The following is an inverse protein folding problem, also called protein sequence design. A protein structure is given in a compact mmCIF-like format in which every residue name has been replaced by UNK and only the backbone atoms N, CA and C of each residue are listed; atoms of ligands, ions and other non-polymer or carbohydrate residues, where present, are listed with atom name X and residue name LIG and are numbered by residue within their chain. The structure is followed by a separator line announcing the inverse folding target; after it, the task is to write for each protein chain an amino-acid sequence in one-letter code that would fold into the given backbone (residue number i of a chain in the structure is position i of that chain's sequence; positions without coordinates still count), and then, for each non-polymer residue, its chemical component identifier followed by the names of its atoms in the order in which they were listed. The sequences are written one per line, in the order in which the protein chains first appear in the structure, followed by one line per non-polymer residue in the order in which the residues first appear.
data_IF_220968395149
#
_entry.id   IF_220968395149
#
_cell.length_a   1.000
_cell.length_b   1.000
_cell.length_c   1.000
_cell.angle_alpha   90.00
_cell.angle_beta   90.00
_cell.angle_gamma   90.00
#
_symmetry.space_group_name_H-M   'P 1'
#
loop_
_entity.id
_entity.type
_entity.pdbx_description
1 polymer ?
#
# COMPACT_ATOMS: atom_id res chain seq x y z
N UNK A 1 32.75 -25.00 7.79
CA UNK A 1 31.86 -23.87 7.48
C UNK A 1 30.58 -23.46 7.30
N UNK A 2 29.79 -24.78 7.63
CA UNK A 2 28.40 -24.79 8.16
C UNK A 2 27.76 -23.62 9.22
N UNK A 3 28.12 -23.30 9.91
CA UNK A 3 27.92 -22.42 10.85
C UNK A 3 27.11 -21.01 10.20
N UNK A 4 28.14 -20.36 9.29
CA UNK A 4 28.34 -19.17 8.46
C UNK A 4 27.40 -19.12 7.97
N UNK A 5 26.77 -20.47 7.26
CA UNK A 5 25.53 -20.31 6.22
C UNK A 5 24.35 -19.77 7.15
N UNK A 6 24.12 -20.79 8.33
CA UNK A 6 23.05 -20.99 9.00
C UNK A 6 22.64 -20.03 9.58
N UNK A 7 23.76 -18.78 9.56
CA UNK A 7 23.41 -18.05 10.60
C UNK A 7 22.93 -16.74 9.58
N UNK A 8 23.70 -16.57 8.35
CA UNK A 8 23.09 -15.73 7.38
C UNK A 8 21.25 -15.74 6.45
N UNK A 9 21.01 -17.49 7.20
CA UNK A 9 19.83 -17.49 6.64
C UNK A 9 18.91 -17.58 7.84
N UNK A 10 19.21 -17.28 9.26
CA UNK A 10 18.29 -16.75 10.20
C UNK A 10 18.23 -15.06 9.61
N UNK A 11 19.15 -14.17 9.90
CA UNK A 11 19.18 -12.80 9.56
C UNK A 11 18.15 -12.19 8.76
N UNK A 12 18.66 -13.41 7.44
CA UNK A 12 17.39 -13.24 6.40
C UNK A 12 16.13 -13.18 6.35
N UNK A 13 15.86 -14.19 7.31
CA UNK A 13 14.38 -14.54 7.61
C UNK A 13 14.15 -13.31 8.84
N UNK A 14 14.61 -12.96 9.38
CA UNK A 14 13.91 -11.73 10.67
C UNK A 14 14.03 -10.78 9.71
N UNK A 15 14.85 -10.09 8.68
CA UNK A 15 14.78 -8.72 7.82
C UNK A 15 13.74 -8.83 7.44
N UNK A 16 13.31 -10.23 6.71
CA UNK A 16 12.27 -10.00 5.46
C UNK A 16 11.08 -10.08 6.21
N UNK A 17 10.73 -10.84 7.49
CA UNK A 17 9.90 -10.57 8.17
C UNK A 17 9.40 -8.64 9.01
N UNK A 18 10.50 -7.97 9.14
CA UNK A 18 10.32 -7.14 9.70
C UNK A 18 10.05 -5.99 8.25
N UNK A 19 10.59 -5.87 7.38
CA UNK A 19 10.25 -5.82 5.79
C UNK A 19 8.98 -5.84 5.34
N UNK A 20 8.34 -6.89 5.60
CA UNK A 20 7.06 -7.37 5.37
C UNK A 20 5.87 -6.66 6.60
N UNK A 21 6.27 -6.92 7.89
CA UNK A 21 5.57 -6.31 8.54
C UNK A 21 5.63 -4.09 8.19
N UNK A 22 6.71 -3.91 7.89
CA UNK A 22 7.04 -2.36 7.76
C UNK A 22 6.04 -2.10 6.70
N UNK A 23 5.91 -2.87 5.53
CA UNK A 23 5.13 -2.44 4.00
C UNK A 23 3.64 -2.56 4.42
N UNK A 24 2.88 -3.54 5.40
CA UNK A 24 1.66 -3.49 5.87
C UNK A 24 1.58 -2.32 6.55
N UNK A 25 2.50 -1.72 7.42
CA UNK A 25 2.14 -0.73 8.11
C UNK A 25 2.28 0.57 7.40
N UNK A 26 3.37 0.63 6.37
CA UNK A 26 3.11 1.89 5.36
C UNK A 26 1.74 1.66 4.52
N UNK A 27 1.07 0.71 4.27
CA UNK A 27 -0.12 0.56 3.61
C UNK A 27 -0.98 0.79 4.23
N UNK A 28 -1.46 0.90 5.42
CA UNK A 28 -1.89 1.51 6.51
C UNK A 28 -2.04 3.06 6.64
N UNK A 29 -0.92 3.27 6.53
CA UNK A 29 -0.22 4.63 6.80
C UNK A 29 -0.89 5.57 5.60
N UNK A 30 -0.74 5.08 4.43
CA UNK A 30 -1.07 5.83 3.23
C UNK A 30 -2.41 5.35 3.04
N UNK A 31 -2.86 4.48 3.43
CA UNK A 31 -4.48 4.36 3.59
C UNK A 31 -5.81 6.04 4.82
N UNK A 32 -4.79 5.82 5.50
CA UNK A 32 -5.06 6.73 6.68
C UNK A 32 -4.96 8.12 6.08
N UNK A 33 -3.52 8.72 5.52
CA UNK A 33 -3.46 9.81 4.83
C UNK A 33 -4.67 9.89 3.64
N UNK A 34 -4.35 9.00 3.12
CA UNK A 34 -5.55 9.72 1.67
C UNK A 34 -6.96 9.84 2.22
N UNK A 35 -7.43 9.03 3.32
CA UNK A 35 -8.65 9.09 3.70
C UNK A 35 -8.57 10.83 4.49
N UNK A 36 -7.65 10.86 5.47
CA UNK A 36 -7.54 12.25 6.03
C UNK A 36 -7.96 13.25 4.60
N UNK A 37 -6.83 13.37 4.10
CA UNK A 37 -7.22 14.21 2.66
C UNK A 37 -8.03 14.50 1.89
N UNK A 38 -9.28 13.21 2.06
CA UNK A 38 -10.21 13.27 1.50
C UNK A 38 -11.25 13.86 2.53
N UNK A 39 -11.24 13.99 3.33
CA UNK A 39 -12.08 14.33 4.51
C UNK A 39 -11.68 15.85 4.72
N UNK A 40 -10.77 16.58 4.70
CA UNK A 40 -10.07 17.70 4.93
C UNK A 40 -10.63 18.84 3.59
N UNK A 41 -11.24 20.01 4.01
CA UNK A 41 -10.83 21.57 2.75
C UNK A 41 -10.06 20.87 1.80
N UNK A 42 -10.21 20.60 0.92
CA UNK A 42 -9.25 20.17 -0.42
C UNK A 42 -9.45 21.35 -1.60
N UNK A 43 -10.35 21.78 -2.07
CA UNK A 43 -10.98 22.50 -3.15
C UNK A 43 -11.58 23.84 -3.20
N UNK A 44 -11.36 24.97 -3.71
CA UNK A 44 -12.65 25.72 -3.99
C UNK A 44 -12.62 25.79 -5.38
N UNK A 45 -14.35 25.53 -5.64
CA UNK A 45 -14.34 25.36 -7.10
C UNK A 45 -15.12 26.87 -7.47
N UNK A 46 -15.12 27.22 -9.33
CA UNK A 46 -14.80 28.53 -9.17
C UNK A 46 -16.53 28.97 -9.26
N UNK A 47 -16.73 30.18 -8.51
CA UNK A 47 -17.61 30.92 -7.95
C UNK A 47 -18.04 30.65 -6.67
N UNK A 48 -17.66 29.67 -6.11
CA UNK A 48 -17.77 29.11 -4.53
C UNK A 48 -16.35 29.96 -3.88
N UNK A 49 -17.65 30.36 -3.06
CA UNK A 49 -16.86 31.24 -1.45
C UNK A 49 -16.13 30.14 -0.75
N UNK A 50 -17.27 29.01 -0.58
CA UNK A 50 -16.65 27.94 0.58
C UNK A 50 -15.24 26.82 -0.30
N UNK A 51 -14.75 26.20 0.83
CA UNK A 51 -13.75 25.16 0.76
C UNK A 51 -14.40 24.03 1.00
N UNK A 52 -14.70 22.96 0.15
CA UNK A 52 -14.94 22.03 -0.12
C UNK A 52 -14.03 20.80 0.08
N UNK A 53 -14.51 19.36 0.62
CA UNK A 53 -13.70 18.34 0.77
C UNK A 53 -13.94 17.48 -0.55
N UNK A 54 -13.36 16.63 -0.79
CA UNK A 54 -13.28 15.61 -1.96
C UNK A 54 -14.58 14.47 -1.59
N UNK A 55 -15.09 14.24 0.01
CA UNK A 55 -16.06 13.75 0.24
C UNK A 55 -17.06 14.51 -0.20
N UNK A 56 -17.62 15.87 0.35
CA UNK A 56 -18.71 16.75 0.27
C UNK A 56 -19.26 16.59 -1.38
N UNK A 57 -18.22 16.74 -2.38
CA UNK A 57 -18.46 15.85 -4.00
C UNK A 57 -18.48 15.04 -3.93
N UNK A 58 -18.13 14.22 -3.59
CA UNK A 58 -17.45 12.37 -3.98
C UNK A 58 -18.45 11.61 -3.07
N UNK A 59 -18.70 11.50 -2.26
CA UNK A 59 -19.47 10.67 -1.26
C UNK A 59 -18.77 9.85 -0.52
N UNK A 60 -19.34 9.12 -0.02
CA UNK A 60 -18.82 7.79 1.02
C UNK A 60 -17.80 6.39 0.52
N UNK A 61 -17.94 6.82 -0.68
CA UNK A 61 -17.60 5.18 -1.45
C UNK A 61 -16.35 5.16 -1.37
N UNK A 62 -15.31 6.43 -1.43
CA UNK A 62 -13.76 6.71 -1.41
C UNK A 62 -13.45 5.72 -0.01
N UNK A 63 -13.98 6.51 1.47
CA UNK A 63 -13.73 6.14 2.50
C UNK A 63 -13.77 5.02 3.01
N UNK A 64 -14.78 4.11 2.13
CA UNK A 64 -15.29 2.79 2.77
C UNK A 64 -13.85 1.89 1.98
N UNK A 65 -13.41 2.36 0.86
CA UNK A 65 -12.78 1.64 0.30
C UNK A 65 -11.56 2.23 0.90
N UNK A 66 -10.84 3.15 1.43
CA UNK A 66 -9.59 3.34 2.34
C UNK A 66 -10.02 3.00 3.84
N UNK A 67 -10.88 2.69 4.06
CA UNK A 67 -11.19 1.21 5.08
C UNK A 67 -11.24 0.10 5.30
N UNK A 68 -11.88 -0.22 4.24
CA UNK A 68 -11.91 -2.18 3.59
C UNK A 68 -10.33 -2.22 3.32
N UNK A 69 -9.33 -1.24 2.61
CA UNK A 69 -7.90 -1.56 2.32
C UNK A 69 -6.87 -1.28 3.52
N UNK A 70 -7.70 -0.70 4.77
CA UNK A 70 -6.67 -0.49 5.82
C UNK A 70 -6.93 -1.73 6.62
N UNK A 71 -8.08 -1.99 6.27
CA UNK A 71 -8.53 -3.29 7.72
C UNK A 71 -8.26 -4.89 7.42
N UNK A 72 -8.10 -4.40 5.60
CA UNK A 72 -7.38 -6.31 5.20
C UNK A 72 -5.93 -5.99 5.22
N UNK A 73 -5.46 -4.78 4.80
CA UNK A 73 -4.01 -4.63 5.54
C UNK A 73 -3.40 -5.35 7.15
N UNK A 74 -4.51 -4.73 7.79
CA UNK A 74 -4.34 -5.07 9.47
C UNK A 74 -4.67 -6.73 9.68
N UNK A 75 -5.41 -7.28 9.26
CA UNK A 75 -6.03 -8.71 8.92
C UNK A 75 -4.93 -9.96 8.45
N UNK A 76 -4.34 -8.88 7.03
CA UNK A 76 -3.32 -9.63 6.30
C UNK A 76 -2.05 -9.97 6.58
N UNK A 77 -1.66 -9.09 7.66
CA UNK A 77 -0.02 -8.79 8.06
C UNK A 77 0.09 -9.66 8.85
N UNK A 78 -0.45 -10.57 9.66
CA UNK A 78 -0.46 -11.87 9.94
C UNK A 78 -0.20 -13.03 9.58
N UNK A 79 -0.84 -13.11 7.72
CA UNK A 79 -1.44 -14.31 6.65
C UNK A 79 0.14 -14.45 6.26
N UNK A 80 0.41 -16.03 5.77
CA UNK A 80 1.73 -16.62 5.08
C UNK A 80 2.13 -15.77 3.93
N UNK A 81 2.96 -16.86 3.19
CA UNK A 81 2.85 -16.03 1.45
C UNK A 81 1.72 -15.67 1.14
N UNK A 82 2.17 -14.99 -0.32
CA UNK A 82 0.90 -14.01 -1.08
C UNK A 82 -0.08 -13.19 -0.61
N UNK A 83 -0.41 -13.14 1.11
CA UNK A 83 -0.90 -12.25 1.19
C UNK A 83 -0.53 -10.66 1.00
N UNK A 84 0.65 -10.07 0.76
CA UNK A 84 1.45 -8.97 0.08
C UNK A 84 1.21 -8.89 -0.96
N UNK A 85 1.08 -9.86 -2.00
CA UNK A 85 0.62 -9.73 -3.20
C UNK A 85 -1.02 -9.12 -3.46
N UNK A 86 -1.68 -10.31 -2.99
CA UNK A 86 -3.02 -9.69 -2.77
C UNK A 86 -3.18 -8.72 -2.41
N UNK A 87 -2.55 -7.70 -1.07
CA UNK A 87 -2.35 -6.63 -0.84
C UNK A 87 -2.25 -5.18 -1.55
N UNK A 88 -1.21 -5.58 -2.48
CA UNK A 88 -0.33 -4.82 -3.41
C UNK A 88 -1.44 -4.63 -4.45
N UNK A 89 -2.38 -5.78 -4.90
CA UNK A 89 -2.97 -5.46 -5.86
C UNK A 89 -4.30 -5.09 -5.44
N UNK A 90 -4.68 -5.53 -4.71
CA UNK A 90 -6.08 -4.74 -4.29
C UNK A 90 -5.75 -3.06 -3.55
N UNK A 91 -4.62 -2.84 -3.34
CA UNK A 91 -4.10 -1.47 -2.79
C UNK A 91 -4.37 -0.35 -4.20
N UNK A 92 -3.64 -1.12 -5.19
CA UNK A 92 -3.45 -0.07 -6.41
C UNK A 92 -4.42 0.00 -7.13
N UNK A 93 -5.65 -1.16 -7.08
CA UNK A 93 -7.17 -1.09 -7.64
C UNK A 93 -7.81 -0.31 -7.47
N UNK A 94 -7.59 -0.40 -5.55
CA UNK A 94 -8.64 0.84 -4.60
C UNK A 94 -7.89 1.76 -4.84
N UNK A 95 -6.82 2.30 -4.99
CA UNK A 95 -6.27 3.72 -5.30
C UNK A 95 -6.81 4.39 -6.62
N UNK A 96 -7.11 3.58 -8.09
CA UNK A 96 -7.75 3.95 -8.71
C UNK A 96 -9.00 3.62 -9.06
N UNK A 97 -9.73 3.43 -8.19
CA UNK A 97 -11.55 3.48 -8.03
C UNK A 97 -11.37 4.33 -7.32
N UNK A 98 -10.89 5.15 -6.48
CA UNK A 98 -10.99 6.54 -5.76
C UNK A 98 -10.45 7.55 -5.98
N UNK A 99 -9.71 7.58 -7.23
CA UNK A 99 -9.19 8.90 -8.05
C UNK A 99 -10.82 9.40 -9.24
N UNK A 100 -11.26 7.91 -9.64
CA UNK A 100 -12.49 9.01 -10.05
C UNK A 100 -13.44 9.72 -10.32
N UNK A 101 -13.90 9.70 -8.76
CA UNK A 101 -15.06 10.78 -8.57
C UNK A 101 -14.33 12.29 -8.38
N UNK A 102 -13.08 11.95 -7.69
CA UNK A 102 -11.97 13.27 -7.83
C UNK A 102 -11.60 13.99 -9.24
N UNK A 103 -11.41 12.85 -10.10
CA UNK A 103 -11.39 13.63 -11.39
C UNK A 103 -12.44 13.98 -12.08
N UNK A 104 -13.53 13.36 -11.72
CA UNK A 104 -14.86 14.11 -12.43
C UNK A 104 -14.93 15.44 -11.94
N UNK A 105 -14.76 15.63 -10.94
CA UNK A 105 -15.25 16.64 -10.15
C UNK A 105 -14.28 17.55 -10.76
N UNK A 106 -12.81 17.33 -10.87
CA UNK A 106 -11.82 18.33 -11.52
C UNK A 106 -11.72 18.47 -12.43
N UNK A 107 -12.06 17.78 -13.78
CA UNK A 107 -12.01 17.99 -15.05
C UNK A 107 -13.14 18.62 -15.76
N UNK A 108 -13.93 19.26 -15.14
CA UNK A 108 -15.08 20.23 -15.58
C UNK A 108 -15.26 21.27 -14.83
N UNK A 109 -14.62 21.26 -13.94
CA UNK A 109 -13.66 23.17 -13.08
C UNK A 109 -13.13 23.64 -12.76
N UNK A 110 -12.73 24.96 -13.07
CA UNK A 110 -11.55 26.00 -12.54
C UNK A 110 -11.21 25.35 -11.15
N UNK A 111 -10.25 24.92 -10.40
CA UNK A 111 -10.47 24.41 -8.70
C UNK A 111 -9.09 25.15 -8.39
N UNK A 112 -9.42 25.70 -6.84
CA UNK A 112 -8.20 26.37 -6.41
C UNK A 112 -7.78 25.15 -5.52
N UNK A 113 -6.18 24.34 -5.22
CA UNK A 113 -6.37 23.68 -4.40
C UNK A 113 -5.42 23.82 -3.20
N UNK A 114 -6.27 23.02 -2.04
CA UNK A 114 -5.69 23.37 -0.53
C UNK A 114 -5.36 22.06 0.25
N UNK A 115 -5.20 21.72 1.53
CA UNK A 115 -4.19 21.07 2.34
C UNK A 115 -4.84 19.66 1.83
N UNK A 116 -5.89 19.39 1.91
CA UNK A 116 -6.74 18.41 1.68
C UNK A 116 -6.24 17.73 0.29
N UNK A 117 -6.19 17.99 -0.71
CA UNK A 117 -6.22 17.99 -2.15
C UNK A 117 -4.38 17.10 -1.73
N UNK A 118 -3.34 17.88 -1.28
CA UNK A 118 -2.01 17.04 -1.53
C UNK A 118 -2.11 16.31 -0.43
N UNK A 119 -2.38 16.64 0.46
CA UNK A 119 -2.43 15.01 1.51
C UNK A 119 -3.35 13.70 1.05
N UNK A 120 -4.88 14.16 0.10
CA UNK A 120 -5.43 12.69 -0.52
C UNK A 120 -4.41 12.48 -2.27
N UNK A 121 -3.83 12.91 -2.52
CA UNK A 121 -2.88 12.83 -3.64
C UNK A 121 -1.51 11.91 -3.20
N UNK A 122 -0.89 12.40 -1.71
CA UNK A 122 -0.32 11.42 -1.53
C UNK A 122 -0.44 10.10 -0.97
N UNK A 123 -1.79 10.29 -0.42
CA UNK A 123 -2.08 8.72 0.45
C UNK A 123 -2.58 7.95 -1.42
N UNK A 124 -2.96 8.57 -2.24
CA UNK A 124 -3.59 7.41 -3.23
C UNK A 124 -2.12 7.16 -4.05
N UNK A 125 -1.54 8.37 -4.57
CA UNK A 125 -0.36 7.69 -5.08
C UNK A 125 0.48 6.98 -4.54
N UNK A 126 0.74 6.95 -2.91
CA UNK A 126 1.61 5.98 -2.15
C UNK A 126 1.08 4.62 -1.95
N UNK A 127 -0.31 4.55 -1.97
CA UNK A 127 -1.15 3.15 -2.19
C UNK A 127 -1.09 2.42 -3.70
N UNK A 128 -0.90 3.16 -4.72
CA UNK A 128 -0.78 3.03 -5.77
C UNK A 128 0.52 2.68 -6.33
N UNK A 129 1.90 3.07 -5.57
CA UNK A 129 3.07 2.54 -6.07
C UNK A 129 3.54 1.68 -4.64
N UNK A 130 3.05 2.45 -3.70
CA UNK A 130 3.30 0.80 -2.59
C UNK A 130 2.83 -0.05 -2.82
N UNK A 131 1.64 -0.57 -3.30
CA UNK A 131 0.88 -1.79 -3.48
C UNK A 131 1.46 -2.30 -4.59
N UNK A 132 2.26 -1.63 -5.94
CA UNK A 132 2.39 -2.10 -7.04
C UNK A 132 4.12 -2.91 -6.79
N UNK A 133 5.00 -1.56 -6.19
CA UNK A 133 5.71 -2.18 -5.34
C UNK A 133 5.87 -3.47 -4.44
N UNK A 134 4.74 -4.11 -3.54
CA UNK A 134 4.81 -5.02 -3.15
C UNK A 134 4.11 -6.34 -3.50
N UNK A 135 3.55 -5.58 -4.46
CA UNK A 135 2.98 -6.98 -5.15
C UNK A 135 4.16 -7.55 -6.15
N UNK A 136 5.40 -7.13 -6.77
CA UNK A 136 6.28 -7.06 -7.01
C UNK A 136 7.11 -7.39 -6.17
N UNK A 137 7.34 -7.32 -5.23
CA UNK A 137 8.63 -7.85 -4.15
C UNK A 137 8.50 -8.74 -4.00
N UNK A 138 6.99 -9.01 -2.95
CA UNK A 138 6.84 -10.32 -2.74
C UNK A 138 6.94 -11.78 -3.42
N UNK A 139 6.32 -12.12 -4.78
CA UNK A 139 7.01 -12.73 -5.25
C UNK A 139 8.81 -13.19 -5.34
N UNK A 140 9.49 -11.67 -5.67
CA UNK A 140 10.88 -11.69 -5.56
C UNK A 140 11.30 -12.70 -4.49
N UNK A 141 10.97 -12.25 -3.38
CA UNK A 141 11.03 -12.38 -2.12
C UNK A 141 11.54 -13.96 -1.90
N UNK A 142 10.23 -14.58 -2.36
CA UNK A 142 10.00 -15.83 -2.68
C UNK A 142 10.54 -16.88 -3.36
N UNK A 143 10.98 -16.22 -4.65
CA UNK A 143 12.10 -16.96 -5.76
C UNK A 143 13.86 -17.13 -4.97
N UNK A 144 13.84 -15.78 -4.53
CA UNK A 144 14.74 -15.61 -3.52
C UNK A 144 15.35 -17.08 -2.82
N UNK A 145 13.86 -16.72 -2.07
CA UNK A 145 13.85 -17.89 -0.58
C UNK A 145 13.93 -19.63 -1.14
N UNK A 146 13.38 -19.74 -2.34
CA UNK A 146 13.08 -21.52 -2.56
C UNK A 146 14.47 -21.71 -3.18
N UNK A 147 15.36 -20.90 -3.64
CA UNK A 147 17.05 -21.26 -4.24
C UNK A 147 17.46 -21.48 -3.18
N UNK A 148 17.46 -20.85 -2.09
CA UNK A 148 18.52 -20.82 -0.76
C UNK A 148 17.78 -22.34 -0.18
N UNK A 149 17.17 -22.90 0.11
CA UNK A 149 16.50 -23.65 0.42
C UNK A 149 17.17 -24.77 0.14
N UNK A 150 16.82 -25.30 -1.25
CA UNK A 150 17.28 -25.85 -2.66
C UNK A 150 18.65 -25.90 -2.37
N UNK A 151 19.35 -25.33 -2.30
CA UNK A 151 20.88 -25.26 -2.04
C UNK A 151 21.36 -25.84 -1.06
N UNK A 152 20.67 -25.89 0.40
CA UNK A 152 20.88 -26.47 1.49
C UNK A 152 20.65 -27.91 1.45
N UNK A 153 19.87 -28.81 0.47
CA UNK A 153 19.44 -29.82 0.79
C UNK A 153 20.51 -30.70 -0.42
N UNK A 154 21.40 -29.96 -1.33
CA UNK A 154 22.14 -30.57 -2.15
C UNK A 154 23.11 -30.51 -1.82
N UNK A 155 24.02 -30.10 -0.76
CA UNK A 155 25.28 -30.38 0.25
C UNK A 155 24.99 -31.57 0.97
N UNK A 156 25.37 -32.88 0.26
CA UNK A 156 25.71 -34.20 1.26
C UNK A 156 25.99 -33.51 2.63
N UNK A 157 25.40 -34.33 3.88
CA UNK A 157 26.51 -34.38 4.74
C UNK A 157 26.76 -34.92 4.73
N UNK A 158 28.91 -34.79 4.00
CA UNK A 158 29.69 -35.39 4.16
C UNK A 158 29.98 -35.23 5.61
N UNK A 159 29.56 -36.38 6.58
CA UNK A 159 30.18 -37.03 7.75
C UNK A 159 31.59 -37.53 7.46
#
# INVERSE_FOLDING_TARGET
MQTRTRLRDVELVGARAWIRRGWFGLMIALSAIGAIGYLLPAHKLEGDEVWHSNFADGGEIPLLVFGALAGLAFLLRKCGLGAGSVMGLLATAGAIASVVPVVLVHLFATVQNGIGEGMYATGVLGLFFGGALYAIAEPILYLTQRRADERVELVPATN
#
